data_IF_963194757302
#
_entry.id   IF_963194757302
#
_cell.length_a   1.000
_cell.length_b   1.000
_cell.length_c   1.000
_cell.angle_alpha   90.00
_cell.angle_beta   90.00
_cell.angle_gamma   90.00
#
_symmetry.space_group_name_H-M   'P 1'
#
loop_
_entity.id
_entity.type
_entity.pdbx_description
1 polymer ?
#
# COMPACT_ATOMS: atom_id res chain seq x y z
N UNK A 1 -1.30 17.75 0.36
CA UNK A 1 -2.08 17.10 1.80
C UNK A 1 -3.24 16.27 2.18
N UNK A 2 -4.29 16.87 1.83
CA UNK A 2 -5.57 16.04 2.09
C UNK A 2 -5.93 15.05 0.78
N UNK A 3 -5.30 15.25 -0.18
CA UNK A 3 -5.86 13.93 -1.28
C UNK A 3 -4.80 12.65 -1.11
N UNK A 4 -4.10 12.65 -0.09
CA UNK A 4 -3.70 11.15 0.12
C UNK A 4 -4.36 10.14 1.23
N UNK A 5 -4.63 11.60 2.43
CA UNK A 5 -5.64 10.97 3.37
C UNK A 5 -6.53 10.71 3.14
N UNK A 6 -7.43 11.17 2.44
CA UNK A 6 -8.79 11.01 1.85
C UNK A 6 -8.75 10.15 0.92
N UNK A 7 -7.48 9.81 0.23
CA UNK A 7 -7.58 8.83 -0.86
C UNK A 7 -7.66 7.48 -0.09
N UNK A 8 -6.86 7.73 1.02
CA UNK A 8 -6.43 5.98 2.21
C UNK A 8 -7.87 5.78 2.97
N UNK A 9 -8.70 7.03 2.98
CA UNK A 9 -9.98 6.69 3.76
C UNK A 9 -11.23 6.37 3.16
N UNK A 10 -11.09 6.41 1.67
CA UNK A 10 -11.96 5.81 0.99
C UNK A 10 -11.60 4.05 0.76
N UNK A 11 -10.62 3.95 0.61
CA UNK A 11 -9.81 2.53 0.06
C UNK A 11 -10.68 1.35 1.56
N UNK A 12 -11.55 0.52 0.90
CA UNK A 12 -11.51 -0.83 1.46
C UNK A 12 -10.54 -1.94 1.00
N UNK A 13 -9.93 -2.29 2.25
CA UNK A 13 -9.06 -3.42 1.78
C UNK A 13 -9.91 -4.41 3.45
N UNK A 14 -9.12 -5.79 2.94
CA UNK A 14 -9.41 -6.62 3.86
C UNK A 14 -8.40 -6.72 5.08
N UNK A 15 -9.35 -6.47 6.62
CA UNK A 15 -8.67 -6.71 7.69
C UNK A 15 -7.23 -6.50 8.14
N UNK A 16 -7.15 -8.59 7.54
CA UNK A 16 -5.75 -8.73 7.66
C UNK A 16 -4.25 -8.43 6.40
N UNK A 17 -4.94 -7.67 5.79
CA UNK A 17 -4.38 -7.25 4.73
C UNK A 17 -3.49 -5.94 5.36
N UNK A 18 -4.45 -4.90 5.82
CA UNK A 18 -4.15 -4.01 6.46
C UNK A 18 -3.32 -4.19 7.83
N UNK A 19 -3.20 -4.79 8.66
CA UNK A 19 -3.11 -5.51 9.57
C UNK A 19 -1.46 -5.66 9.18
N UNK A 20 -0.67 -6.71 8.27
CA UNK A 20 0.28 -7.16 8.26
C UNK A 20 1.23 -6.17 7.15
N UNK A 21 0.36 -5.10 6.57
CA UNK A 21 1.09 -3.84 5.96
C UNK A 21 1.22 -2.56 6.96
N UNK A 22 0.58 -2.78 8.13
CA UNK A 22 1.13 -2.06 9.34
C UNK A 22 2.45 -2.51 9.73
N UNK A 23 2.11 -3.45 10.13
CA UNK A 23 3.52 -4.25 11.12
C UNK A 23 5.05 -4.04 9.94
N UNK A 24 4.64 -4.07 8.47
CA UNK A 24 5.32 -4.28 7.46
C UNK A 24 5.92 -2.77 7.55
N UNK A 25 4.76 -1.29 7.41
CA UNK A 25 5.63 -0.09 7.64
C UNK A 25 6.44 0.63 8.91
N UNK A 26 6.29 -0.72 9.67
CA UNK A 26 7.60 -0.44 10.87
C UNK A 26 8.43 -0.72 10.01
N UNK A 27 9.56 -1.18 9.52
CA UNK A 27 10.25 -1.80 8.81
C UNK A 27 11.27 -1.06 7.92
N UNK A 28 12.92 -1.41 8.21
CA UNK A 28 13.07 0.15 7.18
C UNK A 28 13.07 -0.15 5.66
N UNK A 29 12.22 -1.60 5.24
CA UNK A 29 12.52 -1.86 4.46
C UNK A 29 11.32 -0.90 3.68
N UNK A 30 9.98 -1.15 4.14
CA UNK A 30 9.34 0.13 3.66
C UNK A 30 9.60 1.51 3.30
N UNK A 31 10.22 1.91 4.23
CA UNK A 31 11.38 3.62 4.07
C UNK A 31 11.83 3.84 3.00
N UNK A 32 12.42 2.93 2.69
CA UNK A 32 13.40 2.87 1.38
C UNK A 32 12.53 2.82 0.25
N UNK A 33 11.00 2.29 0.12
CA UNK A 33 10.22 2.07 -0.92
C UNK A 33 9.54 3.23 -0.83
N UNK A 34 9.15 3.87 -0.47
CA UNK A 34 8.55 4.95 0.15
C UNK A 34 9.37 5.73 -0.64
N UNK A 35 10.70 6.40 -0.10
CA UNK A 35 11.44 6.96 -1.03
C UNK A 35 11.94 7.04 -2.18
N UNK A 36 11.73 5.80 -2.73
CA UNK A 36 12.51 5.26 -3.94
C UNK A 36 11.17 5.69 -5.36
N UNK A 37 9.91 5.44 -4.76
CA UNK A 37 8.75 5.48 -5.75
C UNK A 37 7.58 6.54 -5.39
N UNK A 38 7.20 7.44 -6.31
CA UNK A 38 6.17 8.04 -5.83
C UNK A 38 4.84 7.92 -5.87
N UNK A 39 4.31 8.66 -4.78
CA UNK A 39 3.04 8.19 -4.13
C UNK A 39 1.96 7.63 -5.05
N UNK A 40 1.77 8.07 -5.94
CA UNK A 40 1.10 8.09 -6.90
C UNK A 40 1.47 7.05 -7.55
N UNK A 41 2.51 6.31 -8.27
CA UNK A 41 3.13 5.64 -8.54
C UNK A 41 2.73 4.15 -7.40
N UNK A 42 2.38 4.49 -6.13
CA UNK A 42 2.26 2.88 -5.22
C UNK A 42 0.58 2.80 -5.40
N UNK A 43 0.29 4.23 -5.42
CA UNK A 43 -1.49 3.73 -5.07
C UNK A 43 -1.83 3.25 -6.39
N UNK A 44 -1.20 3.67 -7.63
CA UNK A 44 -1.63 3.06 -9.01
C UNK A 44 -1.36 1.13 -9.05
N UNK A 45 -0.42 0.70 -8.40
CA UNK A 45 0.42 -0.25 -8.45
C UNK A 45 -0.88 -1.33 -7.19
N UNK A 46 -1.16 -0.47 -5.85
CA UNK A 46 -1.98 -1.23 -5.24
C UNK A 46 -3.34 -1.50 -5.84
N UNK A 47 -3.79 -0.10 -6.91
CA UNK A 47 -5.29 -0.81 -7.62
C UNK A 47 -5.13 -1.98 -8.35
N UNK A 48 -3.86 -2.14 -9.66
CA UNK A 48 -3.40 -3.32 -10.01
C UNK A 48 -3.77 -4.43 -8.92
N UNK A 49 -2.98 -4.72 -8.07
CA UNK A 49 -3.11 -5.22 -7.28
C UNK A 49 -4.63 -6.23 -6.51
N UNK A 50 -5.12 -5.12 -6.28
CA UNK A 50 -6.63 -4.95 -5.50
C UNK A 50 -7.51 -5.86 -6.55
N UNK A 51 -7.16 -5.45 -8.10
CA UNK A 51 -7.83 -5.97 -8.94
C UNK A 51 -7.40 -7.28 -9.00
N UNK A 52 -5.94 -7.82 -9.29
CA UNK A 52 -5.77 -8.69 -9.28
C UNK A 52 -6.25 -10.10 -8.55
N UNK A 53 -6.53 -9.42 -7.01
CA UNK A 53 -6.94 -10.14 -5.95
C UNK A 53 -8.66 -10.38 -6.02
N UNK A 54 -9.38 -9.28 -6.44
CA UNK A 54 -10.99 -9.66 -6.72
C UNK A 54 -11.36 -10.14 -7.93
N UNK A 55 -10.11 -10.36 -8.67
CA UNK A 55 -10.77 -11.19 -10.57
C UNK A 55 -10.26 -12.40 -9.79
N UNK A 56 -9.35 -13.14 -8.94
CA UNK A 56 -8.88 -14.59 -8.74
C UNK A 56 -7.94 -14.80 -9.92
N UNK A 57 -7.17 -13.70 -10.00
CA UNK A 57 -5.95 -13.88 -11.03
C UNK A 57 -4.63 -14.63 -10.89
N UNK A 58 -4.24 -15.76 -11.26
CA UNK A 58 -2.93 -16.20 -11.69
C UNK A 58 -2.14 -15.08 -11.91
N UNK A 59 -1.21 -14.71 -10.84
CA UNK A 59 -0.35 -13.20 -10.27
C UNK A 59 -0.31 -12.77 -9.26
N UNK A 60 -1.74 -13.11 -8.59
CA UNK A 60 -1.94 -12.29 -7.42
C UNK A 60 -0.86 -12.50 -6.61
N UNK A 61 0.09 -11.72 -5.93
CA UNK A 61 0.85 -11.83 -4.60
C UNK A 61 0.64 -11.49 -3.71
N UNK A 62 0.57 -11.82 -2.02
CA UNK A 62 -0.71 -10.72 -1.40
C UNK A 62 0.58 -10.44 -0.36
N UNK A 63 1.97 -10.86 -0.37
CA UNK A 63 3.32 -10.31 -0.24
C UNK A 63 3.27 -8.95 -0.90
N UNK A 64 3.78 -9.10 -2.36
CA UNK A 64 3.95 -8.09 -2.81
C UNK A 64 2.95 -6.59 -2.50
N UNK A 65 1.29 -7.52 -2.55
CA UNK A 65 0.55 -6.25 -1.95
C UNK A 65 1.01 -5.48 -0.31
N UNK A 66 1.44 -6.52 0.35
CA UNK A 66 1.66 -6.07 1.57
C UNK A 66 2.88 -4.81 1.76
N UNK A 67 3.88 -5.42 0.94
CA UNK A 67 4.70 -4.05 0.80
C UNK A 67 4.46 -2.79 0.08
N UNK A 68 3.60 -3.51 -1.06
CA UNK A 68 3.49 -1.47 -1.22
C UNK A 68 1.92 -0.85 -0.57
N UNK A 69 1.36 -1.65 0.38
CA UNK A 69 0.89 -1.10 1.30
C UNK A 69 1.51 -0.36 2.56
N UNK A 70 2.50 -0.98 2.89
CA UNK A 70 3.57 -0.56 4.20
C UNK A 70 3.63 0.34 3.53
N UNK A 71 4.67 0.82 2.08
CA UNK A 71 5.36 1.69 1.30
C UNK A 71 3.82 3.02 1.02
N UNK A 72 3.12 2.86 0.57
CA UNK A 72 2.09 4.10 1.18
C UNK A 72 1.62 4.73 2.44
N UNK A 73 1.58 3.58 3.62
CA UNK A 73 1.67 4.11 4.88
C UNK A 73 2.96 4.51 5.31
N UNK A 74 4.04 4.32 5.01
CA UNK A 74 5.31 4.89 5.28
C UNK A 74 4.99 6.39 4.66
N UNK A 75 4.75 6.47 3.50
CA UNK A 75 4.79 7.55 3.14
C UNK A 75 3.39 8.96 3.46
N UNK A 76 2.81 8.37 3.51
CA UNK A 76 1.56 9.01 4.27
C UNK A 76 2.03 9.30 5.84
N UNK A 77 2.67 8.80 6.42
CA UNK A 77 3.12 9.28 7.99
C UNK A 77 4.53 10.21 7.13
N UNK A 78 5.15 10.38 6.89
CA UNK A 78 6.28 11.59 6.42
C UNK A 78 5.49 12.64 6.22
N UNK A 79 4.28 12.80 6.01
CA UNK A 79 3.73 14.17 5.49
C UNK A 79 2.96 14.33 6.40
N UNK A 80 3.03 13.48 7.58
CA UNK A 80 2.04 14.02 9.01
C UNK A 80 3.07 14.35 10.03
#
# INVERSE_FOLDING_TARGET
MSDLISTLSTMRRPGLLLRAARMAALTGDAHRRAQRRPVQTLLAEEDRLNAARLGGGLGYSPSRHVEVMSAILCAARSIS
#
